data_IF_213279877993
#
_entry.id   IF_213279877993
#
_cell.length_a   1.000
_cell.length_b   1.000
_cell.length_c   1.000
_cell.angle_alpha   90.00
_cell.angle_beta   90.00
_cell.angle_gamma   90.00
#
_symmetry.space_group_name_H-M   'P 1'
#
loop_
_entity.id
_entity.type
_entity.pdbx_description
1 polymer ?
#
# COMPACT_ATOMS: atom_id res chain seq x y z
N UNK A 1 44.32 33.27 25.80
CA UNK A 1 43.25 32.54 25.58
C UNK A 1 42.40 33.02 24.02
N UNK A 2 42.48 32.46 22.91
CA UNK A 2 41.53 33.20 21.84
C UNK A 2 41.84 32.54 20.40
N UNK A 3 42.69 31.32 20.42
CA UNK A 3 42.66 30.72 19.22
C UNK A 3 41.38 29.53 18.84
N UNK A 4 40.56 29.11 20.29
CA UNK A 4 39.71 28.23 19.70
C UNK A 4 38.09 28.58 18.98
N UNK A 5 37.63 29.92 19.67
CA UNK A 5 36.71 31.06 19.05
C UNK A 5 36.82 30.78 17.09
N UNK A 6 38.04 31.10 16.88
CA UNK A 6 38.70 31.02 15.52
C UNK A 6 38.46 29.90 14.70
N UNK A 7 38.64 28.56 15.52
CA UNK A 7 38.35 27.06 14.44
C UNK A 7 36.81 27.13 14.51
N UNK A 8 36.44 27.61 15.29
CA UNK A 8 34.73 27.13 15.42
C UNK A 8 33.95 27.88 14.45
N UNK A 9 34.73 29.23 14.67
CA UNK A 9 34.27 29.89 13.33
C UNK A 9 34.38 29.13 12.20
N UNK A 10 35.52 28.90 11.92
CA UNK A 10 36.11 28.52 10.37
C UNK A 10 35.21 27.01 10.64
N UNK A 11 35.02 26.07 11.21
CA UNK A 11 34.19 25.30 10.84
C UNK A 11 32.86 25.51 10.46
N UNK A 12 32.19 26.60 11.31
CA UNK A 12 31.09 27.30 10.84
C UNK A 12 30.71 27.51 8.98
N UNK A 13 31.75 28.55 8.84
CA UNK A 13 31.88 28.84 7.44
C UNK A 13 32.27 27.39 6.89
N UNK A 14 33.03 26.62 7.08
CA UNK A 14 33.24 25.93 6.40
C UNK A 14 31.77 24.87 5.82
N UNK A 15 31.01 24.55 6.57
CA UNK A 15 29.64 23.95 7.08
C UNK A 15 28.91 25.12 6.31
N UNK A 16 28.46 25.96 6.36
CA UNK A 16 27.54 27.12 5.84
C UNK A 16 28.36 26.95 4.05
N UNK A 17 29.30 27.11 3.77
CA UNK A 17 29.66 26.72 2.49
C UNK A 17 29.33 25.81 1.45
N UNK A 18 29.44 24.21 2.43
CA UNK A 18 28.87 23.04 2.25
C UNK A 18 27.24 23.21 1.96
N UNK A 19 26.85 23.83 3.31
CA UNK A 19 25.13 23.93 2.65
C UNK A 19 24.98 24.59 1.43
N UNK A 20 25.30 25.68 1.34
CA UNK A 20 24.97 26.84 0.40
C UNK A 20 25.42 26.21 -1.27
N UNK A 21 26.67 24.95 -1.76
CA UNK A 21 27.01 24.70 -2.40
C UNK A 21 25.74 23.13 -2.71
N UNK A 22 25.27 22.47 -1.88
CA UNK A 22 23.96 21.57 -1.63
C UNK A 22 22.81 22.77 -2.94
N UNK A 23 22.31 23.56 -1.67
CA UNK A 23 21.44 24.48 -2.26
C UNK A 23 21.45 24.87 -3.63
N UNK A 24 22.30 25.41 -4.19
CA UNK A 24 22.63 25.48 -5.65
C UNK A 24 23.10 23.89 -6.49
N UNK A 25 23.35 23.30 -6.07
CA UNK A 25 22.91 21.54 -6.99
C UNK A 25 21.97 21.49 -7.19
N UNK A 26 20.80 21.78 -5.91
CA UNK A 26 19.49 21.12 -5.78
C UNK A 26 18.26 22.41 -6.61
N UNK A 27 18.62 23.58 -6.57
CA UNK A 27 18.41 24.53 -7.28
C UNK A 27 18.30 24.03 -9.36
N UNK A 28 19.75 23.75 -9.55
CA UNK A 28 20.16 23.36 -10.66
C UNK A 28 19.30 22.60 -11.06
N UNK A 29 19.35 20.90 -9.97
CA UNK A 29 18.46 19.63 -10.15
C UNK A 29 17.14 20.19 -10.41
N UNK A 30 16.55 21.33 -10.05
CA UNK A 30 15.09 21.36 -9.67
C UNK A 30 14.72 22.13 -10.81
N UNK A 31 15.84 23.00 -11.66
CA UNK A 31 15.38 24.03 -12.89
C UNK A 31 15.07 22.74 -14.17
N UNK A 32 15.93 22.12 -14.01
CA UNK A 32 15.28 20.65 -15.10
C UNK A 32 14.06 19.61 -14.96
N UNK A 33 13.99 19.60 -13.21
CA UNK A 33 12.37 18.98 -13.33
C UNK A 33 10.75 19.68 -13.71
N UNK A 34 10.33 19.06 -14.70
CA UNK A 34 9.05 18.94 -15.46
C UNK A 34 7.77 18.49 -14.28
N UNK A 35 7.23 19.37 -13.75
CA UNK A 35 6.18 19.09 -12.72
C UNK A 35 4.81 18.88 -12.92
N UNK A 36 4.20 17.58 -13.65
CA UNK A 36 2.70 17.60 -14.05
C UNK A 36 1.66 17.27 -12.68
N UNK A 37 0.76 17.51 -12.92
CA UNK A 37 -0.23 17.33 -12.18
C UNK A 37 -1.63 17.04 -12.98
N UNK A 38 -1.94 15.53 -12.33
CA UNK A 38 -3.00 14.60 -13.03
C UNK A 38 -4.09 15.41 -12.20
N UNK A 39 -5.17 15.75 -12.93
CA UNK A 39 -6.79 15.94 -12.62
C UNK A 39 -7.84 15.39 -12.87
N UNK A 40 -8.99 14.88 -12.27
CA UNK A 40 -10.18 13.90 -12.14
C UNK A 40 -10.94 13.85 -11.03
N UNK A 41 -11.86 13.11 -11.74
CA UNK A 41 -12.78 12.90 -10.01
C UNK A 41 -11.84 11.92 -9.45
N UNK A 42 -13.05 11.30 -8.49
CA UNK A 42 -12.43 10.06 -7.66
C UNK A 42 -12.45 8.62 -8.50
N UNK A 43 -11.28 7.75 -8.35
CA UNK A 43 -11.21 6.70 -8.97
C UNK A 43 -11.07 6.51 -10.88
N UNK A 44 -11.00 7.42 -11.12
CA UNK A 44 -10.99 7.80 -12.78
C UNK A 44 -9.55 7.42 -13.06
N UNK A 45 -8.68 6.50 -12.31
CA UNK A 45 -7.76 6.09 -12.79
C UNK A 45 -6.26 6.71 -12.59
N UNK A 46 -6.19 8.07 -12.23
CA UNK A 46 -5.01 8.88 -11.89
C UNK A 46 -3.59 7.86 -11.43
N UNK A 47 -3.92 7.07 -10.70
CA UNK A 47 -3.06 6.33 -10.19
C UNK A 47 -2.43 5.29 -10.90
N UNK A 48 -3.47 4.82 -12.03
CA UNK A 48 -3.00 3.76 -13.00
C UNK A 48 -1.79 4.77 -13.61
N UNK A 49 -2.38 5.54 -14.37
CA UNK A 49 -1.81 6.44 -15.19
C UNK A 49 -0.17 6.36 -14.62
N UNK A 50 0.11 7.05 -13.79
CA UNK A 50 1.04 7.10 -12.88
C UNK A 50 2.06 5.63 -12.38
N UNK A 51 1.29 4.32 -12.20
CA UNK A 51 1.59 3.11 -11.90
C UNK A 51 2.27 2.55 -13.35
N UNK A 52 1.68 2.78 -14.56
CA UNK A 52 2.21 2.86 -15.97
C UNK A 52 3.62 3.79 -16.18
N UNK A 53 3.52 5.09 -16.14
CA UNK A 53 4.35 5.77 -16.12
C UNK A 53 5.55 5.37 -15.59
N UNK A 54 5.69 4.42 -14.49
CA UNK A 54 6.83 3.96 -13.81
C UNK A 54 6.99 2.47 -14.17
N UNK A 55 6.43 1.78 -14.63
CA UNK A 55 6.50 0.84 -15.54
C UNK A 55 7.14 1.02 -16.40
N UNK A 56 6.73 2.23 -17.94
CA UNK A 56 7.93 2.35 -18.89
C UNK A 56 8.88 2.93 -18.60
N UNK A 57 9.17 3.88 -17.47
CA UNK A 57 10.43 4.86 -17.75
C UNK A 57 11.39 4.90 -16.38
N UNK A 58 10.61 3.71 -15.72
CA UNK A 58 11.58 3.20 -14.27
C UNK A 58 12.07 1.59 -14.61
N UNK A 59 13.03 1.21 -13.51
CA UNK A 59 13.32 -0.11 -13.34
C UNK A 59 12.34 -1.22 -12.79
N UNK A 60 10.99 -0.90 -13.34
CA UNK A 60 9.54 -1.87 -12.55
C UNK A 60 9.57 -1.19 -11.41
N UNK A 61 8.32 -2.55 -10.28
CA UNK A 61 8.55 -1.88 -9.19
C UNK A 61 9.68 -3.00 -8.45
N UNK A 62 10.08 -2.96 -7.10
CA UNK A 62 10.65 -3.53 -6.17
C UNK A 62 9.98 -4.75 -5.53
N UNK A 63 10.56 -5.58 -4.92
CA UNK A 63 10.14 -6.97 -4.21
C UNK A 63 9.33 -6.23 -2.75
N UNK A 64 9.73 -5.31 -1.82
CA UNK A 64 9.07 -4.58 -1.22
C UNK A 64 7.67 -3.99 -1.21
N UNK A 65 7.68 -3.43 -2.70
CA UNK A 65 6.50 -2.98 -3.44
C UNK A 65 5.80 -3.28 -3.48
N UNK A 66 5.89 -4.58 -4.13
CA UNK A 66 4.54 -6.34 -4.64
C UNK A 66 4.30 -6.35 -2.66
N UNK A 67 5.45 -6.29 -2.19
CA UNK A 67 4.87 -7.43 -0.78
C UNK A 67 3.88 -6.18 0.01
N UNK A 68 4.04 -5.07 -0.29
CA UNK A 68 3.16 -4.18 0.14
C UNK A 68 1.90 -3.80 -0.62
N UNK A 69 2.09 -4.30 -1.81
CA UNK A 69 0.31 -4.27 -2.79
C UNK A 69 -0.19 -5.75 -2.42
N UNK A 70 0.38 -6.54 -2.12
CA UNK A 70 -0.16 -8.01 -1.93
C UNK A 70 -1.63 -7.79 -0.91
N UNK A 71 -0.89 -7.45 -0.02
CA UNK A 71 -2.21 -6.92 1.74
C UNK A 71 -3.03 -6.33 0.66
N UNK A 72 -2.98 -5.21 0.20
CA UNK A 72 -3.48 -4.34 -0.73
C UNK A 72 -5.16 -5.67 -1.71
N UNK A 73 -4.39 -6.38 -2.11
CA UNK A 73 -4.99 -6.84 -3.10
C UNK A 73 -6.00 -8.25 -2.36
N UNK A 74 -5.56 -8.64 -1.35
CA UNK A 74 -6.44 -9.34 -0.36
C UNK A 74 -7.53 -8.52 0.32
N UNK A 75 -6.99 -7.53 0.60
CA UNK A 75 -8.13 -6.63 1.23
C UNK A 75 -9.35 -6.38 0.26
N UNK A 76 -9.05 -5.89 -0.93
CA UNK A 76 -9.62 -5.53 -1.99
C UNK A 76 -10.74 -7.06 -2.23
N UNK A 77 -10.45 -7.91 -2.47
CA UNK A 77 -10.52 -9.53 -3.06
C UNK A 77 -11.91 -9.61 -1.75
N UNK A 78 -11.60 -9.33 -0.81
CA UNK A 78 -12.31 -9.91 0.58
C UNK A 78 -13.43 -8.75 0.87
N UNK A 79 -13.35 -7.65 1.00
CA UNK A 79 -13.75 -6.38 0.66
C UNK A 79 -15.33 -6.58 -0.38
N UNK A 80 -14.74 -6.66 -1.55
CA UNK A 80 -15.67 -7.08 -2.41
C UNK A 80 -16.52 -8.02 -2.67
N UNK A 81 -15.93 -8.88 -2.15
CA UNK A 81 -17.29 -10.26 -2.13
C UNK A 81 -17.69 -9.63 -0.51
N UNK A 82 -17.70 -9.15 0.28
CA UNK A 82 -18.27 -8.85 1.60
C UNK A 82 -19.44 -7.74 0.63
N UNK A 83 -18.69 -6.96 0.26
CA UNK A 83 -19.97 -5.97 -0.80
C UNK A 83 -20.92 -6.81 -1.19
N UNK A 84 -21.03 -7.83 -2.36
CA UNK A 84 -21.83 -8.29 -3.26
C UNK A 84 -22.91 -9.44 -2.11
N UNK A 85 -21.89 -9.83 -1.17
CA UNK A 85 -23.05 -10.54 -0.90
C UNK A 85 -24.00 -9.77 0.17
N UNK A 86 -23.69 -8.56 0.91
CA UNK A 86 -24.13 -7.45 1.61
C UNK A 86 -25.24 -6.99 0.57
N UNK A 87 -25.01 -6.54 -0.55
CA UNK A 87 -25.98 -6.17 -1.61
C UNK A 87 -27.02 -7.28 -2.60
N UNK A 88 -26.49 -8.78 -2.48
CA UNK A 88 -27.67 -9.81 -2.56
C UNK A 88 -28.67 -9.75 -1.53
N UNK A 89 -28.36 -9.50 -0.16
CA UNK A 89 -29.14 -9.77 0.87
C UNK A 89 -30.09 -8.46 0.77
N UNK A 90 -29.31 -7.42 1.35
CA UNK A 90 -30.45 -6.36 1.55
C UNK A 90 -30.94 -4.60 0.42
N UNK A 91 -30.34 -5.62 -0.99
CA UNK A 91 -30.73 -4.90 -2.08
C UNK A 91 -31.46 -5.51 -3.34
N UNK A 92 -31.07 -7.08 -3.49
CA UNK A 92 -31.41 -8.06 -4.84
C UNK A 92 -32.68 -8.84 -4.02
N UNK A 93 -32.43 -9.01 -2.38
CA UNK A 93 -33.26 -10.57 -1.41
C UNK A 93 -32.60 -11.68 -2.28
N UNK A 94 -31.44 -11.63 -2.71
CA UNK A 94 -30.97 -13.22 -3.51
C UNK A 94 -30.86 -14.21 -2.62
N UNK A 95 -31.47 -15.32 -2.30
CA UNK A 95 -30.86 -16.24 -1.20
C UNK A 95 -30.04 -17.09 -1.79
N UNK A 96 -29.03 -17.02 -0.95
CA UNK A 96 -27.67 -18.48 -1.08
C UNK A 96 -28.68 -19.75 -1.57
N UNK A 97 -28.13 -20.62 -2.40
CA UNK A 97 -28.69 -21.57 -2.14
C UNK A 97 -28.14 -22.56 -1.56
N UNK A 98 -27.22 -22.88 -0.68
CA UNK A 98 -26.76 -23.89 -0.13
C UNK A 98 -26.37 -22.86 1.56
N UNK A 99 -27.16 -23.27 2.29
CA UNK A 99 -27.39 -23.38 3.83
C UNK A 99 -26.06 -22.97 4.79
N UNK A 100 -24.87 -23.44 4.00
CA UNK A 100 -23.89 -23.72 4.61
C UNK A 100 -23.02 -22.08 4.00
N UNK A 101 -23.28 -21.91 2.85
CA UNK A 101 -22.90 -20.84 2.74
C UNK A 101 -23.27 -19.28 3.36
N UNK A 102 -24.34 -19.90 4.33
CA UNK A 102 -25.27 -18.97 5.02
C UNK A 102 -24.61 -18.27 6.27
N UNK A 103 -24.15 -19.39 6.95
CA UNK A 103 -23.27 -19.50 7.94
C UNK A 103 -21.27 -19.04 7.53
N UNK A 104 -21.10 -19.21 6.29
CA UNK A 104 -19.72 -18.35 6.00
C UNK A 104 -20.05 -17.12 5.83
N UNK A 105 -21.46 -16.19 5.22
CA UNK A 105 -21.31 -15.49 5.11
C UNK A 105 -21.33 -14.33 6.71
N UNK A 106 -22.41 -15.34 7.27
CA UNK A 106 -22.82 -14.10 8.85
C UNK A 106 -21.07 -14.13 9.27
N UNK A 107 -20.39 -14.62 9.39
CA UNK A 107 -18.71 -14.90 10.14
C UNK A 107 -18.02 -14.17 9.46
N UNK A 108 -17.97 -14.15 7.82
CA UNK A 108 -17.25 -12.71 7.04
C UNK A 108 -18.02 -11.31 7.10
N UNK A 109 -19.37 -11.07 7.16
CA UNK A 109 -19.69 -9.92 7.76
C UNK A 109 -19.98 -9.51 8.87
N UNK A 110 -19.80 -10.43 10.09
CA UNK A 110 -19.80 -9.99 11.56
C UNK A 110 -18.15 -9.61 12.36
N UNK A 111 -17.20 -10.36 11.49
CA UNK A 111 -15.80 -10.39 11.56
C UNK A 111 -15.38 -8.62 11.57
N UNK A 112 -16.21 -7.65 11.45
CA UNK A 112 -15.70 -6.31 11.19
C UNK A 112 -14.18 -5.99 12.15
N UNK A 113 -13.27 -7.03 12.31
CA UNK A 113 -12.41 -6.88 13.17
C UNK A 113 -10.73 -7.16 12.67
N UNK A 114 -10.89 -8.21 12.09
CA UNK A 114 -9.74 -9.71 11.76
C UNK A 114 -9.17 -9.35 9.88
N UNK A 115 -8.75 -8.14 9.35
CA UNK A 115 -7.95 -8.05 8.14
C UNK A 115 -6.66 -7.17 8.55
N UNK A 116 -6.65 -6.09 9.51
CA UNK A 116 -5.32 -5.33 9.25
C UNK A 116 -4.07 -5.77 9.69
N UNK A 117 -4.02 -6.86 11.10
CA UNK A 117 -2.69 -6.97 11.23
C UNK A 117 -2.39 -8.86 12.05
N UNK A 118 -3.28 -9.43 12.60
CA UNK A 118 -2.95 -10.80 13.25
C UNK A 118 -2.59 -12.06 12.41
N UNK A 119 -3.75 -12.01 11.48
CA UNK A 119 -3.40 -13.37 11.01
C UNK A 119 -2.38 -13.81 9.46
N UNK A 120 -2.42 -12.67 8.89
CA UNK A 120 -1.33 -12.96 7.84
C UNK A 120 0.52 -13.21 7.93
N UNK A 121 0.79 -12.72 8.90
CA UNK A 121 2.08 -12.83 9.32
C UNK A 121 2.86 -13.75 10.25
N UNK A 122 2.21 -14.91 10.07
CA UNK A 122 2.50 -16.26 11.10
C UNK A 122 2.44 -17.52 9.94
N UNK A 123 2.00 -17.68 8.98
CA UNK A 123 1.77 -18.93 8.06
C UNK A 123 3.04 -18.69 6.98
N UNK A 124 3.85 -19.13 7.08
CA UNK A 124 4.93 -19.69 5.36
C UNK A 124 3.70 -21.04 4.67
N UNK A 125 3.03 -20.75 3.97
CA UNK A 125 3.11 -21.98 2.63
C UNK A 125 2.40 -23.58 2.90
N UNK A 126 1.42 -23.85 3.09
CA UNK A 126 1.02 -25.11 2.78
C UNK A 126 -0.36 -25.19 2.54
N UNK A 127 -0.53 -25.26 1.48
CA UNK A 127 -1.85 -25.88 0.78
C UNK A 127 -2.47 -27.04 1.27
N UNK A 128 -2.60 -28.02 1.81
CA UNK A 128 -2.98 -29.19 2.20
C UNK A 128 -3.32 -29.56 3.29
N UNK A 129 -4.43 -30.30 3.03
CA UNK A 129 -5.64 -31.32 3.51
C UNK A 129 -6.51 -30.88 4.39
N UNK A 130 -7.41 -30.17 3.48
CA UNK A 130 -8.92 -30.41 4.82
C UNK A 130 -9.17 -31.76 4.42
N UNK A 131 -8.93 -32.79 5.46
CA UNK A 131 -9.88 -34.08 5.49
C UNK A 131 -11.05 -33.59 6.57
N UNK A 132 -11.92 -33.44 5.40
CA UNK A 132 -13.25 -33.79 6.38
C UNK A 132 -13.49 -35.62 6.72
N UNK A 133 -12.87 -36.05 8.09
CA UNK A 133 -13.27 -37.44 8.33
C UNK A 133 -14.20 -36.80 9.86
N UNK A 134 -15.32 -36.56 9.96
CA UNK A 134 -16.36 -36.89 10.59
C UNK A 134 -16.84 -38.51 11.05
N UNK A 135 -16.67 -39.34 11.23
CA UNK A 135 -17.33 -40.42 11.91
C UNK A 135 -18.12 -40.50 12.52
N UNK A 136 -19.18 -41.03 12.39
CA UNK A 136 -20.30 -41.39 13.12
C UNK A 136 -20.42 -41.40 14.89
#
# INVERSE_FOLDING_TARGET
MGSCQSQENQELAARNKAIEKQINQDKRAGSSIVKLLLLGAGECGKSTVLKQMQILHSNGFTEEEINEKKSIVYNNVVTSMCTILKAMDNVLHIPLEDGEKEVCFLALVNEKKVICHIYWNSKPYNLTRIRLTTRI
#
